data_IF_036187400918
#
_entry.id   IF_036187400918
#
_cell.length_a   1.000
_cell.length_b   1.000
_cell.length_c   1.000
_cell.angle_alpha   90.00
_cell.angle_beta   90.00
_cell.angle_gamma   90.00
#
_symmetry.space_group_name_H-M   'P 1'
#
loop_
_entity.id
_entity.type
_entity.pdbx_description
1 polymer ?
#
# COMPACT_ATOMS: atom_id res chain seq x y z
N UNK A 1 18.32 -6.38 -6.38
CA UNK A 1 17.58 -5.25 -5.75
C UNK A 1 16.49 -5.90 -6.34
N UNK A 2 15.20 -6.11 -5.04
CA UNK A 2 13.97 -5.82 -5.73
C UNK A 2 13.62 -4.58 -5.42
N UNK A 3 12.95 -3.90 -7.15
CA UNK A 3 12.45 -3.08 -6.78
C UNK A 3 11.06 -3.05 -6.27
N UNK A 4 10.69 -2.98 -4.98
CA UNK A 4 9.08 -3.17 -4.46
C UNK A 4 8.81 -1.60 -4.14
N UNK A 5 7.80 -1.25 -3.95
CA UNK A 5 7.25 -0.13 -3.42
C UNK A 5 6.01 -0.55 -2.66
N UNK A 6 5.93 0.06 -0.97
CA UNK A 6 4.54 0.26 -0.74
C UNK A 6 3.33 0.92 -1.31
N UNK A 7 2.34 0.57 -1.33
CA UNK A 7 1.16 1.47 -2.18
C UNK A 7 -0.04 1.04 -1.42
N UNK A 8 -1.04 1.85 -2.14
CA UNK A 8 -2.31 1.74 -1.47
C UNK A 8 -3.10 2.00 -2.80
N UNK A 9 -4.69 1.52 -2.70
CA UNK A 9 -5.31 1.75 -3.65
C UNK A 9 -5.68 3.51 -3.29
N UNK A 10 -5.62 4.34 -4.65
CA UNK A 10 -6.33 5.69 -4.64
C UNK A 10 -8.01 5.34 -3.69
N UNK A 11 -8.53 4.42 -4.61
CA UNK A 11 -10.30 4.60 -4.36
C UNK A 11 -10.92 2.78 -3.58
N UNK A 12 -10.89 3.13 -2.16
CA UNK A 12 -10.96 1.68 -1.86
C UNK A 12 -12.07 1.11 -1.94
N UNK A 13 -13.29 1.67 -2.67
CA UNK A 13 -14.18 0.58 -3.71
C UNK A 13 -13.49 0.52 -4.93
N UNK A 14 -12.85 0.29 -5.66
CA UNK A 14 -12.04 -0.21 -7.04
C UNK A 14 -11.62 -1.29 -7.09
N UNK A 15 -12.18 -2.69 -7.41
CA UNK A 15 -12.28 -3.67 -7.56
C UNK A 15 -11.42 -4.11 -8.49
N UNK A 16 -9.20 -3.85 -8.30
CA UNK A 16 -8.51 -4.09 -8.99
C UNK A 16 -8.28 -5.32 -8.90
N UNK A 17 -8.08 -6.39 -9.93
CA UNK A 17 -8.00 -7.68 -10.18
C UNK A 17 -6.35 -8.02 -9.94
N UNK A 18 -5.98 -9.02 -9.33
CA UNK A 18 -4.48 -9.39 -8.91
C UNK A 18 -3.71 -10.07 -9.76
N UNK A 19 -2.94 -9.63 -10.55
CA UNK A 19 -1.96 -10.20 -11.86
C UNK A 19 -1.96 -11.97 -11.81
N UNK A 20 -2.42 -12.35 -12.53
CA UNK A 20 -2.09 -13.38 -12.45
C UNK A 20 -2.58 -14.70 -11.47
N UNK A 21 -3.52 -14.08 -10.29
CA UNK A 21 -4.42 -14.59 -9.42
C UNK A 21 -5.74 -14.63 -10.05
N UNK A 22 -6.44 -15.11 -11.26
CA UNK A 22 -7.97 -15.62 -11.12
C UNK A 22 -8.75 -15.49 -9.87
N UNK A 23 -9.57 -14.45 -9.46
CA UNK A 23 -10.91 -13.80 -8.50
C UNK A 23 -10.27 -13.22 -7.17
N UNK A 24 -8.76 -12.92 -7.24
CA UNK A 24 -8.43 -12.53 -6.44
C UNK A 24 -7.71 -10.51 -6.75
N UNK A 25 -8.62 -10.21 -5.94
CA UNK A 25 -8.68 -8.50 -5.79
C UNK A 25 -7.04 -7.94 -5.07
N UNK A 26 -6.47 -6.87 -5.29
CA UNK A 26 -5.87 -5.98 -4.67
C UNK A 26 -6.27 -5.39 -3.35
N UNK A 27 -5.93 -5.93 -2.40
CA UNK A 27 -6.17 -5.02 -0.99
C UNK A 27 -6.77 -4.27 -0.63
N UNK A 28 -7.45 -2.96 0.13
CA UNK A 28 -7.30 -2.23 0.39
C UNK A 28 -6.48 -1.30 1.48
N UNK A 29 -5.88 -2.25 1.96
CA UNK A 29 -4.72 -1.95 2.48
C UNK A 29 -3.47 -2.27 2.20
N UNK A 30 -2.79 -1.06 2.45
CA UNK A 30 -0.91 -0.91 2.02
C UNK A 30 -0.09 -2.44 1.65
N UNK A 31 -0.21 -2.22 0.51
CA UNK A 31 0.86 -3.71 0.13
C UNK A 31 2.24 -3.51 -0.86
N UNK A 32 3.09 -4.30 -0.63
CA UNK A 32 4.24 -4.43 -1.45
C UNK A 32 3.82 -4.52 -2.89
N UNK A 33 3.88 -3.07 -3.86
CA UNK A 33 4.10 -3.65 -5.43
C UNK A 33 5.00 -3.65 -5.97
N UNK A 34 5.59 -4.19 -6.87
CA UNK A 34 7.00 -4.85 -7.73
C UNK A 34 6.77 -3.25 -8.45
N UNK A 35 7.52 -2.78 -8.48
CA UNK A 35 7.86 -1.32 -10.07
C UNK A 35 8.41 -2.02 -10.97
N UNK A 36 9.16 -2.99 -11.21
CA UNK A 36 9.58 -4.54 -12.35
C UNK A 36 8.10 -4.98 -13.22
N UNK A 37 7.11 -5.01 -12.12
CA UNK A 37 6.07 -5.49 -13.02
C UNK A 37 5.08 -4.41 -13.70
N UNK A 38 4.94 -4.66 -14.90
CA UNK A 38 4.14 -3.55 -15.74
C UNK A 38 2.78 -3.05 -15.37
N UNK A 39 2.23 -4.37 -14.56
CA UNK A 39 0.73 -4.24 -14.15
C UNK A 39 0.62 -3.11 -12.62
N UNK A 40 1.68 -3.55 -12.12
CA UNK A 40 1.95 -1.97 -10.92
C UNK A 40 2.29 -1.20 -11.45
N UNK A 41 3.28 -1.15 -12.25
CA UNK A 41 3.80 0.02 -12.34
C UNK A 41 2.90 0.89 -13.68
N UNK A 42 1.91 0.40 -14.55
CA UNK A 42 0.76 1.15 -15.24
C UNK A 42 -0.31 2.02 -14.16
N UNK A 43 -0.54 0.78 -12.88
CA UNK A 43 -1.53 1.33 -12.01
C UNK A 43 -1.17 2.77 -11.03
N UNK A 44 0.55 2.67 -10.92
CA UNK A 44 0.96 3.86 -10.32
C UNK A 44 1.49 4.76 -10.98
N UNK A 45 1.36 4.34 -12.38
CA UNK A 45 1.50 5.71 -13.35
C UNK A 45 0.08 6.44 -13.73
N UNK A 46 -0.79 5.94 -13.68
CA UNK A 46 -2.54 6.53 -13.49
C UNK A 46 -2.51 6.73 -12.17
N UNK A 47 -2.13 6.80 -11.34
CA UNK A 47 -2.27 7.29 -10.21
C UNK A 47 -3.44 6.47 -9.06
N UNK A 48 -3.54 5.33 -9.52
CA UNK A 48 -4.75 4.03 -9.43
C UNK A 48 -4.02 3.35 -7.96
N UNK A 49 -2.57 3.47 -7.90
CA UNK A 49 -1.97 2.80 -6.65
C UNK A 49 -1.36 4.12 -6.14
N UNK A 50 -1.12 4.52 -4.92
CA UNK A 50 -0.27 5.87 -4.51
C UNK A 50 0.21 5.68 -3.52
N UNK A 51 1.10 6.34 -2.96
CA UNK A 51 1.57 6.36 -1.55
C UNK A 51 0.88 6.02 -0.39
N UNK A 52 0.86 5.24 0.79
CA UNK A 52 -0.09 5.29 1.88
C UNK A 52 0.22 6.70 2.08
N UNK A 53 -0.98 7.10 3.17
CA UNK A 53 -0.95 8.11 3.64
C UNK A 53 0.34 7.92 4.99
N UNK A 54 0.47 8.47 4.79
CA UNK A 54 1.37 9.01 6.06
C UNK A 54 0.83 8.11 7.40
N UNK A 55 1.31 7.25 7.96
CA UNK A 55 0.43 6.90 9.15
C UNK A 55 -0.02 8.39 10.16
N UNK A 56 -1.02 8.34 10.91
CA UNK A 56 -1.30 9.60 11.38
C UNK A 56 0.06 9.21 12.74
N UNK A 57 0.39 10.51 12.67
CA UNK A 57 1.96 10.22 13.62
C UNK A 57 1.07 9.54 15.16
N UNK A 58 2.10 8.61 15.56
CA UNK A 58 1.88 8.11 16.36
C UNK A 58 1.73 8.87 17.41
N UNK A 59 0.96 10.60 17.67
CA UNK A 59 0.68 11.13 18.91
C UNK A 59 0.60 9.84 19.94
N UNK A 60 1.74 9.84 20.64
CA UNK A 60 1.75 9.38 21.91
C UNK A 60 1.13 7.89 21.44
N UNK A 61 2.50 6.95 21.69
CA UNK A 61 3.09 6.37 22.43
C UNK A 61 3.45 6.82 23.40
N UNK A 62 2.34 5.81 24.45
CA UNK A 62 3.12 6.66 25.81
C UNK A 62 3.88 6.35 26.38
N UNK A 63 4.92 7.33 26.65
CA UNK A 63 6.16 6.93 27.39
C UNK A 63 5.91 6.07 28.22
N UNK A 64 6.78 4.51 28.51
CA UNK A 64 6.88 4.00 29.63
C UNK A 64 6.95 4.96 30.53
N UNK A 65 5.87 4.63 31.79
CA UNK A 65 5.29 5.00 32.87
C UNK A 65 6.48 4.35 33.53
N UNK A 66 7.85 4.52 33.29
CA UNK A 66 9.11 4.28 34.86
C UNK A 66 8.24 5.65 36.06
N UNK A 67 7.55 4.82 36.96
CA UNK A 67 7.97 5.47 38.27
C UNK A 67 7.25 4.31 39.04
N UNK A 68 7.62 4.90 40.62
CA UNK A 68 9.23 5.23 40.68
C UNK A 68 10.26 3.74 41.46
#
# INVERSE_FOLDING_TARGET
>A
MSLTKTVVLADKEARVPWPNSPGRFLPNEPFEASLIDPFFAALIADESLVDPPPDPPAETAPPPKSKP
#
